data_IF_615059664809
#
_entry.id   IF_615059664809
#
_cell.length_a   1.000
_cell.length_b   1.000
_cell.length_c   1.000
_cell.angle_alpha   90.00
_cell.angle_beta   90.00
_cell.angle_gamma   90.00
#
_symmetry.space_group_name_H-M   'P 1'
#
loop_
_entity.id
_entity.type
_entity.pdbx_description
1 polymer ?
#
# COMPACT_ATOMS: atom_id res chain seq x y z
N UNK A 1 -25.09 4.87 20.02
CA UNK A 1 -26.24 4.45 19.03
C UNK A 1 -27.28 3.56 20.29
N UNK A 2 -26.55 2.24 21.01
CA UNK A 2 -27.60 1.73 21.74
C UNK A 2 -28.10 2.37 23.05
N UNK A 3 -27.40 3.26 23.76
CA UNK A 3 -27.79 3.83 24.51
C UNK A 3 -28.95 5.10 24.00
N UNK A 4 -29.35 5.35 22.92
CA UNK A 4 -30.17 6.65 22.41
C UNK A 4 -31.55 5.26 21.41
N UNK A 5 -31.18 4.34 21.63
CA UNK A 5 -32.15 3.59 21.01
C UNK A 5 -32.96 2.94 21.96
N UNK A 6 -32.21 2.68 23.39
CA UNK A 6 -33.09 2.17 24.49
C UNK A 6 -34.23 3.50 25.06
N UNK A 7 -33.74 4.24 25.11
CA UNK A 7 -34.63 5.56 25.32
C UNK A 7 -35.49 6.25 24.02
N UNK A 8 -35.49 5.78 22.58
CA UNK A 8 -36.46 6.29 22.10
C UNK A 8 -38.14 6.09 22.16
N UNK A 9 -39.13 6.79 22.32
CA UNK A 9 -40.28 7.11 22.63
C UNK A 9 -41.07 5.65 20.98
N UNK A 10 -40.61 6.51 19.71
CA UNK A 10 -41.21 6.29 18.95
C UNK A 10 -40.60 5.48 17.88
N UNK A 11 -41.19 4.90 16.88
CA UNK A 11 -40.54 4.71 15.56
C UNK A 11 -39.69 5.50 14.80
N UNK A 12 -40.70 6.93 14.49
CA UNK A 12 -39.39 8.15 14.01
C UNK A 12 -38.29 8.32 14.49
N UNK A 13 -38.83 8.05 16.07
CA UNK A 13 -37.36 8.66 16.93
C UNK A 13 -35.92 7.50 16.66
N UNK A 14 -36.38 6.30 16.62
CA UNK A 14 -35.19 5.21 15.89
C UNK A 14 -35.32 5.50 14.57
N UNK A 15 -35.57 5.64 13.80
CA UNK A 15 -34.96 5.86 12.20
C UNK A 15 -33.99 7.15 12.36
N UNK A 16 -34.38 8.25 12.95
CA UNK A 16 -34.18 9.49 13.16
C UNK A 16 -32.56 9.24 13.61
N UNK A 17 -32.31 8.34 14.53
CA UNK A 17 -31.02 7.69 15.57
C UNK A 17 -30.18 6.98 14.69
N UNK A 18 -30.88 6.30 13.78
CA UNK A 18 -30.41 4.85 12.54
C UNK A 18 -30.06 5.62 11.42
N UNK A 19 -30.51 6.96 10.95
CA UNK A 19 -29.80 7.44 10.18
C UNK A 19 -28.89 8.69 10.25
N UNK A 20 -28.57 8.87 11.47
CA UNK A 20 -27.95 9.68 12.05
C UNK A 20 -26.52 8.81 12.28
N UNK A 21 -26.47 7.54 13.08
CA UNK A 21 -25.60 6.57 13.03
C UNK A 21 -25.09 6.31 11.73
N UNK A 22 -25.83 6.02 10.80
CA UNK A 22 -25.76 5.33 9.45
C UNK A 22 -24.51 6.41 8.97
N UNK A 23 -24.59 7.93 8.64
CA UNK A 23 -24.26 8.74 8.09
C UNK A 23 -23.31 9.03 8.91
N UNK A 24 -22.97 8.79 10.32
CA UNK A 24 -21.74 9.06 10.79
C UNK A 24 -20.83 8.20 10.31
N UNK A 25 -21.30 6.95 10.35
CA UNK A 25 -20.38 6.10 10.05
C UNK A 25 -19.59 6.35 8.30
N UNK A 26 -20.77 6.30 7.82
CA UNK A 26 -20.23 6.31 6.46
C UNK A 26 -19.00 7.76 6.10
N UNK A 27 -19.66 8.95 6.68
CA UNK A 27 -18.79 10.09 6.85
C UNK A 27 -16.75 9.41 7.53
N UNK A 28 -16.94 9.37 8.75
CA UNK A 28 -16.00 8.70 9.33
C UNK A 28 -14.88 7.59 8.41
N UNK A 29 -15.75 6.78 7.92
CA UNK A 29 -15.32 5.82 6.95
C UNK A 29 -14.54 6.37 5.61
N UNK A 30 -15.06 7.89 5.57
CA UNK A 30 -14.52 8.60 4.02
C UNK A 30 -15.00 8.37 3.17
N UNK A 31 -16.51 7.52 2.67
CA UNK A 31 -17.19 6.82 1.99
C UNK A 31 -17.79 7.79 1.09
N UNK A 32 -18.08 9.09 1.69
CA UNK A 32 -19.11 10.14 1.49
C UNK A 32 -18.08 11.27 0.24
N UNK A 33 -17.01 11.12 0.53
CA UNK A 33 -16.31 12.01 0.10
C UNK A 33 -15.25 11.33 -1.27
N UNK A 34 -16.18 12.05 -2.74
CA UNK A 34 -15.72 11.32 -3.45
C UNK A 34 -14.03 11.64 -3.98
N UNK A 35 -13.38 12.73 -3.61
CA UNK A 35 -12.04 13.24 -3.47
C UNK A 35 -10.98 12.00 -2.59
N UNK A 36 -11.55 11.83 -1.66
CA UNK A 36 -10.76 10.87 -1.05
C UNK A 36 -10.83 9.38 -1.56
N UNK A 37 -11.53 9.06 -1.97
CA UNK A 37 -12.07 7.87 -2.44
C UNK A 37 -10.76 7.54 -3.39
N UNK A 38 -10.75 8.54 -4.48
CA UNK A 38 -9.76 8.52 -5.41
C UNK A 38 -8.81 8.23 -5.05
N UNK A 39 -8.18 9.10 -4.26
CA UNK A 39 -7.05 8.89 -3.80
C UNK A 39 -6.93 7.67 -2.75
N UNK A 40 -7.20 7.27 -2.10
CA UNK A 40 -7.50 5.56 -1.32
C UNK A 40 -7.38 4.77 -2.16
N UNK A 41 -8.04 4.92 -3.64
CA UNK A 41 -8.28 3.47 -4.11
C UNK A 41 -6.97 3.85 -5.46
N UNK A 42 -6.27 4.86 -5.75
CA UNK A 42 -5.29 4.96 -6.33
C UNK A 42 -4.14 4.61 -5.39
N UNK A 43 -4.39 4.63 -3.62
CA UNK A 43 -2.93 4.12 -3.04
C UNK A 43 -3.42 2.37 -3.25
N UNK A 44 -4.12 2.01 -2.68
CA UNK A 44 -4.58 0.42 -2.96
C UNK A 44 -4.35 0.16 -4.29
N UNK A 45 -4.62 0.87 -5.52
CA UNK A 45 -4.07 0.12 -6.34
C UNK A 45 -1.79 0.15 -6.82
N UNK A 46 -1.52 1.13 -6.48
CA UNK A 46 -0.07 1.30 -5.87
C UNK A 46 0.57 -0.20 -5.27
N UNK A 47 -0.37 -0.59 -4.18
CA UNK A 47 0.15 -1.15 -3.54
C UNK A 47 0.18 -2.66 -3.55
N UNK A 48 -1.37 -3.40 -4.84
CA UNK A 48 -1.34 -4.28 -5.29
C UNK A 48 -0.13 -4.11 -6.28
N UNK A 49 -0.12 -3.02 -7.47
CA UNK A 49 1.08 -3.33 -8.56
C UNK A 49 2.30 -3.55 -7.73
N UNK A 50 2.87 -3.17 -6.70
CA UNK A 50 3.89 -3.05 -6.03
C UNK A 50 3.87 -4.92 -5.80
N UNK A 51 2.95 -5.22 -4.63
CA UNK A 51 2.91 -6.37 -3.97
C UNK A 51 2.81 -7.87 -5.79
N UNK A 52 2.53 -7.32 -6.46
CA UNK A 52 2.35 -8.19 -7.72
C UNK A 52 3.75 -8.27 -9.05
N UNK A 53 4.51 -7.12 -8.79
CA UNK A 53 5.71 -6.98 -9.19
C UNK A 53 6.67 -7.74 -8.16
N UNK A 54 6.64 -7.64 -6.68
CA UNK A 54 7.78 -8.60 -5.85
C UNK A 54 7.32 -9.95 -6.05
N UNK A 55 5.83 -10.29 -6.08
CA UNK A 55 5.51 -12.01 -6.61
C UNK A 55 6.25 -12.53 -7.84
N UNK A 56 6.43 -11.51 -8.69
CA UNK A 56 6.62 -12.13 -9.71
C UNK A 56 8.14 -12.34 -9.70
N UNK A 57 8.85 -11.69 -8.71
CA UNK A 57 10.31 -11.47 -8.91
C UNK A 57 10.84 -12.43 -8.16
N UNK A 58 10.10 -12.87 -7.00
CA UNK A 58 10.42 -13.81 -6.20
C UNK A 58 11.38 -15.14 -6.83
N UNK A 59 10.71 -15.76 -7.60
CA UNK A 59 11.12 -17.03 -8.43
C UNK A 59 12.71 -16.65 -9.00
N UNK A 60 12.75 -15.42 -9.67
CA UNK A 60 14.05 -15.46 -9.85
C UNK A 60 15.57 -14.99 -8.75
N UNK A 61 15.13 -14.75 -7.88
CA UNK A 61 16.23 -14.93 -6.79
C UNK A 61 16.61 -16.17 -6.22
N UNK A 62 15.33 -17.02 -5.82
CA UNK A 62 15.50 -18.53 -5.48
C UNK A 62 16.22 -19.30 -6.61
N UNK A 63 16.41 -18.84 -7.70
CA UNK A 63 17.37 -19.67 -8.73
C UNK A 63 18.66 -19.53 -8.50
N UNK A 64 18.79 -17.71 -7.87
CA UNK A 64 20.60 -17.30 -7.90
C UNK A 64 21.12 -18.10 -6.96
N UNK A 65 20.87 -19.18 -5.88
CA UNK A 65 21.50 -19.48 -4.78
C UNK A 65 21.86 -21.50 -5.39
N UNK A 66 22.27 -21.62 -6.01
CA UNK A 66 23.07 -22.81 -6.31
C UNK A 66 24.03 -23.38 -5.50
N UNK A 67 23.66 -23.42 -3.86
CA UNK A 67 24.31 -23.92 -2.84
C UNK A 67 24.48 -25.46 -2.93
N UNK A 68 25.54 -25.56 -3.62
CA UNK A 68 26.46 -27.14 -2.96
C UNK A 68 25.63 -28.23 -3.78
N UNK A 69 25.90 -28.65 -4.60
CA UNK A 69 25.76 -30.19 -5.21
C UNK A 69 27.29 -30.71 -5.93
N UNK A 70 28.47 -31.22 -4.77
CA UNK A 70 29.18 -31.74 -4.74
C UNK A 70 29.00 -33.24 -4.97
N UNK A 71 29.15 -33.68 -6.78
CA UNK A 71 29.69 -34.57 -7.26
C UNK A 71 30.24 -34.70 -8.56
N UNK A 72 31.78 -34.82 -8.28
CA UNK A 72 32.30 -35.80 -9.31
C UNK A 72 32.24 -35.89 -10.90
N UNK A 73 33.36 -35.68 -11.32
CA UNK A 73 33.42 -36.27 -13.20
C UNK A 73 34.31 -35.28 -13.72
N UNK A 74 35.76 -35.52 -13.70
CA UNK A 74 36.33 -35.28 -15.06
C UNK A 74 36.08 -35.03 -16.34
N UNK A 75 36.00 -33.97 -17.05
CA UNK A 75 36.53 -33.87 -18.30
C UNK A 75 35.45 -32.45 -19.34
N UNK A 76 36.95 -31.75 -19.95
CA UNK A 76 36.45 -30.88 -21.11
C UNK A 76 35.55 -30.00 -21.03
N UNK A 77 35.50 -28.74 -20.93
CA UNK A 77 34.96 -27.78 -21.73
C UNK A 77 35.64 -26.03 -21.60
N UNK A 78 36.23 -25.41 -22.52
CA UNK A 78 36.92 -24.17 -22.00
C UNK A 78 35.37 -23.17 -22.70
N UNK A 79 34.27 -23.62 -23.17
CA UNK A 79 33.43 -23.13 -23.70
C UNK A 79 32.06 -22.48 -22.53
N UNK A 80 32.66 -23.10 -21.15
CA UNK A 80 31.47 -22.90 -19.89
C UNK A 80 32.21 -21.13 -19.09
N UNK A 81 32.61 -20.53 -19.54
CA UNK A 81 33.35 -19.14 -18.64
C UNK A 81 32.55 -17.98 -19.75
N UNK A 82 31.89 -18.09 -20.58
CA UNK A 82 31.47 -17.06 -21.10
C UNK A 82 29.90 -16.58 -20.73
N UNK A 83 29.12 -17.99 -20.33
CA UNK A 83 27.96 -18.39 -19.90
C UNK A 83 27.58 -17.93 -19.17
N UNK A 84 28.30 -18.11 -18.23
CA UNK A 84 28.46 -18.08 -16.57
C UNK A 84 28.26 -16.18 -16.23
N UNK A 85 29.77 -15.69 -16.99
CA UNK A 85 29.86 -14.84 -17.11
C UNK A 85 28.28 -13.87 -17.86
N UNK A 86 27.78 -14.28 -18.94
CA UNK A 86 26.67 -13.64 -19.75
C UNK A 86 25.32 -13.39 -18.27
N UNK A 87 24.96 -14.88 -17.96
CA UNK A 87 24.35 -14.64 -16.88
C UNK A 87 24.41 -13.84 -15.55
N UNK A 88 25.20 -13.77 -15.11
CA UNK A 88 25.60 -13.31 -13.70
C UNK A 88 25.37 -11.85 -14.26
N UNK A 89 25.85 -11.29 -15.29
CA UNK A 89 25.56 -9.62 -15.91
C UNK A 89 24.10 -9.20 -16.03
N UNK A 90 23.29 -10.64 -17.00
CA UNK A 90 22.09 -11.01 -16.95
C UNK A 90 21.37 -10.17 -15.20
N UNK A 91 21.47 -11.46 -14.29
CA UNK A 91 21.22 -11.07 -12.96
C UNK A 91 21.64 -10.02 -12.35
N UNK A 92 22.50 -8.92 -12.85
CA UNK A 92 23.02 -7.87 -12.24
C UNK A 92 22.37 -6.73 -12.70
N UNK A 93 22.02 -6.89 -14.31
CA UNK A 93 20.84 -5.77 -14.63
C UNK A 93 19.76 -6.08 -14.47
N UNK A 94 19.23 -7.23 -14.12
CA UNK A 94 17.42 -7.71 -13.26
C UNK A 94 17.71 -7.12 -12.29
N UNK A 95 18.89 -7.32 -11.31
CA UNK A 95 18.65 -6.45 -9.93
C UNK A 95 18.85 -4.89 -10.30
N UNK A 96 19.09 -4.45 -10.83
CA UNK A 96 19.66 -2.96 -10.73
C UNK A 96 17.99 -2.49 -11.71
N UNK A 97 17.60 -2.84 -12.73
CA UNK A 97 15.83 -2.88 -12.97
C UNK A 97 14.98 -2.77 -12.18
N UNK A 98 14.99 -4.22 -11.44
CA UNK A 98 14.26 -4.12 -9.96
C UNK A 98 14.59 -3.02 -8.72
N UNK A 99 15.50 -2.37 -8.47
CA UNK A 99 15.73 -1.47 -7.17
C UNK A 99 15.54 -0.80 -7.73
N UNK A 100 15.33 0.68 -9.18
CA UNK A 100 14.76 1.64 -9.99
C UNK A 100 13.29 1.62 -10.01
N UNK A 101 12.60 -0.10 -10.05
CA UNK A 101 11.41 -0.03 -9.91
C UNK A 101 10.85 -0.26 -8.84
N UNK A 102 11.35 -0.34 -7.75
CA UNK A 102 11.00 -0.28 -6.21
C UNK A 102 11.28 1.48 -5.87
N UNK A 103 12.05 2.18 -6.54
CA UNK A 103 12.20 2.99 -6.09
C UNK A 103 10.88 4.21 -6.71
N UNK A 104 10.82 3.71 -7.63
CA UNK A 104 9.72 4.46 -8.51
C UNK A 104 8.11 4.47 -7.80
N UNK A 105 8.02 2.82 -7.10
CA UNK A 105 7.22 2.75 -6.57
C UNK A 105 6.97 3.39 -5.18
N UNK A 106 7.96 3.25 -4.42
CA UNK A 106 8.38 4.48 -3.35
C UNK A 106 7.54 6.34 -3.23
N UNK A 107 8.60 5.96 -4.44
CA UNK A 107 8.31 7.57 -5.17
C UNK A 107 6.70 8.25 -5.09
N UNK A 108 6.20 7.25 -6.22
CA UNK A 108 4.66 7.14 -6.20
C UNK A 108 4.05 6.98 -5.42
N UNK A 109 4.21 5.82 -4.12
CA UNK A 109 3.17 5.75 -3.39
C UNK A 109 3.36 6.95 -2.26
N UNK A 110 4.35 7.75 -1.75
CA UNK A 110 4.84 8.80 -0.87
C UNK A 110 3.92 9.94 -1.68
N UNK A 111 4.19 10.09 -3.02
CA UNK A 111 3.58 11.24 -3.19
C UNK A 111 1.95 11.41 -3.01
N UNK A 112 1.19 9.99 -3.37
CA UNK A 112 0.34 9.98 -3.34
C UNK A 112 -0.61 10.41 -1.62
N UNK A 113 0.41 9.38 -0.56
CA UNK A 113 0.37 9.53 0.53
C UNK A 113 -0.18 10.94 0.85
N UNK A 114 1.54 11.68 0.60
CA UNK A 114 1.25 13.42 1.01
C UNK A 114 0.29 14.02 0.14
N UNK A 115 -0.10 13.65 -0.82
CA UNK A 115 -1.81 14.27 -1.78
C UNK A 115 -2.62 14.25 -1.02
N UNK A 116 -3.02 13.61 -0.08
CA UNK A 116 -4.21 13.22 0.93
C UNK A 116 -4.20 14.11 2.42
N UNK A 117 -2.86 14.45 2.11
CA UNK A 117 -3.12 15.39 3.44
C UNK A 117 -3.93 16.60 3.38
N UNK A 118 -3.87 17.87 1.92
CA UNK A 118 -4.05 18.58 1.82
C UNK A 118 -5.77 18.89 1.69
N UNK A 119 -6.29 17.40 0.96
CA UNK A 119 -7.58 17.05 1.32
C UNK A 119 -8.10 16.64 2.27
N UNK A 120 -7.60 16.33 3.22
CA UNK A 120 -8.11 15.55 4.69
C UNK A 120 -8.22 17.51 5.33
N UNK A 121 -7.02 18.11 5.40
CA UNK A 121 -6.78 19.54 5.91
C UNK A 121 -7.77 20.35 5.64
N UNK A 122 -8.29 20.43 4.36
CA UNK A 122 -9.51 21.38 3.78
C UNK A 122 -10.90 21.07 4.27
N UNK A 123 -11.03 19.61 4.45
CA UNK A 123 -12.28 19.03 5.26
C UNK A 123 -12.40 19.18 6.55
N UNK A 124 -11.16 19.36 7.12
CA UNK A 124 -11.19 19.73 8.84
C UNK A 124 -11.69 20.29 9.05
N UNK A 125 -12.46 21.81 8.67
CA UNK A 125 -13.26 22.61 8.83
C UNK A 125 -14.79 22.13 9.13
N UNK A 126 -15.26 21.20 8.43
CA UNK A 126 -16.62 20.63 8.63
C UNK A 126 -16.50 19.62 9.60
N UNK A 127 -15.49 18.22 9.47
CA UNK A 127 -15.44 16.97 10.26
C UNK A 127 -12.97 16.90 11.10
N UNK A 128 -13.54 17.30 11.98
CA UNK A 128 -12.07 17.85 13.06
C UNK A 128 -11.43 16.67 12.80
N UNK A 129 -11.86 15.22 13.27
CA UNK A 129 -11.35 14.02 13.21
C UNK A 129 -10.29 13.52 11.68
N UNK A 130 -10.82 14.32 10.48
CA UNK A 130 -9.98 14.31 9.54
C UNK A 130 -8.29 14.83 9.71
N UNK A 131 -8.19 16.25 10.68
CA UNK A 131 -6.93 16.94 11.16
C UNK A 131 -5.94 15.71 11.96
N UNK A 132 -6.33 14.92 12.60
CA UNK A 132 -5.91 13.42 13.35
C UNK A 132 -5.03 12.76 12.14
N UNK A 133 -6.37 12.34 11.20
CA UNK A 133 -5.20 11.61 10.02
C UNK A 133 -4.50 12.22 9.51
N UNK A 134 -5.06 13.04 9.15
CA UNK A 134 -3.53 14.09 8.67
C UNK A 134 -2.62 14.02 9.24
N UNK A 135 -2.63 14.43 10.84
CA UNK A 135 -1.27 14.52 11.24
C UNK A 135 -0.52 13.46 11.21
N UNK A 136 -1.59 11.83 11.55
CA UNK A 136 -0.80 10.38 11.25
C UNK A 136 0.14 10.39 10.07
N UNK A 137 -0.74 10.97 9.25
CA UNK A 137 -0.13 10.49 7.70
C UNK A 137 1.64 11.12 7.63
N UNK A 138 1.09 12.57 8.17
CA UNK A 138 2.36 13.45 8.50
C UNK A 138 3.69 12.98 9.34
N UNK A 139 3.75 11.90 9.97
CA UNK A 139 4.24 11.05 10.79
C UNK A 139 4.21 11.93 12.26
N UNK A 140 3.77 12.76 12.81
CA UNK A 140 3.36 13.61 13.89
C UNK A 140 3.11 12.74 14.64
N UNK A 141 3.83 12.83 16.08
CA UNK A 141 3.51 11.87 16.65
C UNK A 141 2.32 12.43 17.32
N UNK A 142 1.45 11.63 17.66
CA UNK A 142 0.23 11.95 18.31
C UNK A 142 0.57 11.77 19.96
N UNK A 143 1.11 12.37 20.58
CA UNK A 143 1.34 12.26 22.21
C UNK A 143 0.05 12.82 22.81
N UNK A 144 -1.06 11.55 22.97
CA UNK A 144 -1.91 11.99 23.74
C UNK A 144 -2.45 10.28 24.34
#
# INVERSE_FOLDING_TARGET
MHDRLQTARSIDEVIQIHDFFLQKCLKECLLLSPELLVKVEKLKALCLQYATSIQLLIPSIEVANPENTSKSGKSRSRINKSQDRDEQLKLASENVVMSESILKFEAAFNSELQSLVPTLSSSSQAEPYLTHLAQCILGMRIDQ
#
